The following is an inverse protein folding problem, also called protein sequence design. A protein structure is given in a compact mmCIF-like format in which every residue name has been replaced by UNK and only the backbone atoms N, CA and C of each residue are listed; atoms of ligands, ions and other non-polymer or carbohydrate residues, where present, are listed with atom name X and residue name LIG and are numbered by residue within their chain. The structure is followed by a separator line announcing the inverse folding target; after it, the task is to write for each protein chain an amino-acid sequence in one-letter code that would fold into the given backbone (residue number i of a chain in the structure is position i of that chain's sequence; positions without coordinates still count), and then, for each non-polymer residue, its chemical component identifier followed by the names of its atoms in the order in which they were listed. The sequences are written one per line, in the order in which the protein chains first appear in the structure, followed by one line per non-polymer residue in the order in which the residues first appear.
data_IF_298918046158
#
_entry.id   IF_298918046158
#
_cell.length_a   1.000
_cell.length_b   1.000
_cell.length_c   1.000
_cell.angle_alpha   90.00
_cell.angle_beta   90.00
_cell.angle_gamma   90.00
#
_symmetry.space_group_name_H-M   'P 1'
#
loop_
_entity.id
_entity.type
_entity.pdbx_description
1 polymer ?
#
# COMPACT_ATOMS: atom_id res chain seq x y z
N UNK A 1 7.58 9.96 6.13
CA UNK A 1 7.55 8.72 5.47
C UNK A 1 5.95 9.02 4.61
N UNK A 2 5.12 8.52 3.88
CA UNK A 2 4.08 9.29 3.15
C UNK A 2 3.66 8.32 3.50
N UNK A 3 2.89 8.28 4.71
CA UNK A 3 1.69 7.16 5.40
C UNK A 3 0.71 8.20 6.03
N UNK A 4 -0.28 7.13 6.76
CA UNK A 4 -1.64 7.82 6.59
C UNK A 4 -1.90 9.56 7.36
N UNK A 5 -0.59 9.54 8.00
CA UNK A 5 -0.56 10.54 9.17
C UNK A 5 -0.54 11.90 7.74
N UNK A 6 0.85 11.73 7.07
CA UNK A 6 0.84 12.68 6.27
C UNK A 6 -0.57 12.83 5.21
N UNK A 7 -0.58 11.24 4.53
CA UNK A 7 -1.16 11.46 3.23
C UNK A 7 -2.56 12.13 3.65
N UNK A 8 -3.67 11.71 4.63
CA UNK A 8 -5.22 11.90 4.70
C UNK A 8 -4.95 13.48 5.38
N UNK A 9 -3.99 13.91 5.73
CA UNK A 9 -4.37 15.60 5.96
C UNK A 9 -4.08 16.54 4.59
N UNK A 10 -3.57 15.88 3.39
CA UNK A 10 -2.86 16.72 2.84
C UNK A 10 -3.14 15.87 1.44
N UNK A 11 -4.50 16.70 0.60
CA UNK A 11 -4.61 16.24 -0.48
C UNK A 11 -3.60 16.65 -1.54
N UNK A 12 -3.27 15.77 -2.27
CA UNK A 12 -2.36 16.16 -3.55
C UNK A 12 -2.59 14.71 -4.46
N UNK A 13 -2.13 14.77 -5.83
CA UNK A 13 -1.87 14.23 -7.12
C UNK A 13 -0.41 13.50 -7.21
N UNK A 14 0.09 13.46 -6.14
CA UNK A 14 1.61 12.83 -5.96
C UNK A 14 1.58 11.42 -5.31
N UNK A 15 2.54 10.80 -5.52
CA UNK A 15 2.36 9.44 -4.62
C UNK A 15 2.24 9.65 -3.37
N UNK A 16 1.34 8.67 -2.63
CA UNK A 16 0.62 8.96 -1.41
C UNK A 16 -0.20 8.03 -1.06
N UNK A 17 -0.22 7.51 0.23
CA UNK A 17 -1.31 6.33 0.73
C UNK A 17 -2.85 6.55 0.89
N UNK A 18 -3.56 5.98 -0.24
CA UNK A 18 -4.76 6.28 -0.31
C UNK A 18 -5.62 5.64 0.52
N UNK A 19 -6.90 6.00 1.35
CA UNK A 19 -7.76 5.20 1.74
C UNK A 19 -8.56 3.78 0.78
N UNK A 20 -8.55 3.16 1.25
CA UNK A 20 -9.60 1.51 0.66
C UNK A 20 -10.27 0.85 1.84
N UNK A 21 -11.15 0.74 1.90
CA UNK A 21 -12.04 -0.23 3.17
C UNK A 21 -12.68 -1.05 2.03
N UNK A 22 -11.75 -2.83 2.29
CA UNK A 22 -12.49 -3.45 1.71
C UNK A 22 -13.28 -4.77 2.53
N UNK A 23 -14.27 -4.85 2.36
CA UNK A 23 -15.44 -5.98 2.24
C UNK A 23 -15.47 -7.40 2.04
N UNK A 24 -15.43 -8.49 3.60
CA UNK A 24 -14.53 -9.38 2.98
C UNK A 24 -15.86 -10.10 1.66
N UNK A 25 -16.90 -9.76 2.14
CA UNK A 25 -17.90 -10.67 1.65
C UNK A 25 -18.45 -9.75 0.13
N UNK A 26 -18.85 -8.56 0.32
CA UNK A 26 -19.04 -7.60 -0.53
C UNK A 26 -18.00 -7.54 -1.98
N UNK A 27 -16.76 -7.39 -1.16
CA UNK A 27 -15.79 -7.37 -2.52
C UNK A 27 -14.97 -8.00 -3.04
N UNK A 28 -14.70 -9.22 -2.37
CA UNK A 28 -14.14 -10.67 -2.54
C UNK A 28 -15.24 -11.95 -2.47
N UNK A 29 -15.80 -11.87 -2.48
CA UNK A 29 -16.88 -13.14 -1.85
C UNK A 29 -16.75 -14.15 -1.09
N UNK A 30 -15.66 -13.45 0.32
CA UNK A 30 -15.17 -14.51 1.31
C UNK A 30 -15.67 -14.33 2.51
N UNK A 31 -16.61 -15.71 2.11
CA UNK A 31 -17.84 -15.60 3.40
C UNK A 31 -17.03 -16.77 4.49
N UNK A 32 -15.98 -16.97 4.37
CA UNK A 32 -15.65 -18.22 5.79
C UNK A 32 -14.57 -17.36 6.71
N UNK A 33 -14.69 -15.85 6.62
CA UNK A 33 -13.80 -14.99 7.38
C UNK A 33 -15.06 -14.77 8.11
N UNK A 34 -15.27 -14.92 9.83
CA UNK A 34 -16.37 -14.44 10.39
C UNK A 34 -15.97 -13.03 10.99
N UNK A 35 -14.58 -12.74 11.17
CA UNK A 35 -14.20 -11.49 12.26
C UNK A 35 -12.73 -11.12 11.40
N UNK A 36 -12.39 -9.95 11.15
CA UNK A 36 -13.28 -8.46 11.31
C UNK A 36 -14.21 -9.12 9.56
N UNK A 37 -15.25 -8.06 9.54
CA UNK A 37 -15.86 -8.30 8.11
C UNK A 37 -15.07 -7.67 7.54
N UNK A 38 -14.23 -6.51 7.19
CA UNK A 38 -13.99 -5.75 6.57
C UNK A 38 -12.22 -5.71 7.08
N UNK A 39 -11.29 -4.55 6.54
CA UNK A 39 -10.57 -3.82 6.42
C UNK A 39 -9.91 -2.41 6.14
N UNK A 40 -9.31 -1.40 6.41
CA UNK A 40 -8.66 -0.59 5.65
C UNK A 40 -7.23 -0.95 4.76
N UNK A 41 -7.68 -1.73 3.52
CA UNK A 41 -6.44 -2.09 3.31
C UNK A 41 -5.50 -0.92 2.52
N UNK A 42 -6.28 -0.17 2.01
CA UNK A 42 -5.28 1.52 1.73
C UNK A 42 -4.67 0.78 0.44
N UNK A 43 -4.10 1.85 -0.44
CA UNK A 43 -3.38 1.43 -1.73
C UNK A 43 -2.51 2.52 -1.67
N UNK A 44 -1.55 2.68 -2.73
CA UNK A 44 -0.31 3.92 -3.29
C UNK A 44 -0.84 3.87 -4.13
N UNK A 45 -1.06 5.31 -4.85
CA UNK A 45 -1.38 5.64 -5.77
C UNK A 45 -0.75 7.28 -5.99
N UNK A 46 -0.72 7.83 -7.38
CA UNK A 46 0.17 9.25 -7.57
C UNK A 46 1.00 9.21 -8.53
N UNK A 47 1.68 10.61 -9.18
CA UNK A 47 2.56 10.40 -9.70
C UNK A 47 4.17 10.58 -8.68
N UNK A 48 4.94 10.42 -9.40
CA UNK A 48 6.55 10.04 -8.38
C UNK A 48 7.49 11.42 -9.81
N UNK A 49 7.14 12.78 -8.78
CA UNK A 49 8.21 13.69 -9.91
C UNK A 49 9.45 13.34 -8.96
N UNK A 50 9.99 14.34 -9.90
CA UNK A 50 11.67 14.09 -9.51
C UNK A 50 11.98 14.53 -7.86
N UNK A 51 12.73 13.51 -7.24
CA UNK A 51 12.84 13.82 -6.28
C UNK A 51 11.78 13.56 -4.92
N UNK A 52 10.55 13.40 -5.61
CA UNK A 52 9.30 13.27 -4.36
C UNK A 52 9.74 12.01 -3.83
N UNK A 53 9.79 11.96 -2.11
CA UNK A 53 10.32 11.40 -1.11
C UNK A 53 10.89 10.18 -1.41
N UNK A 54 12.13 10.35 -2.02
CA UNK A 54 13.23 9.65 -2.59
C UNK A 54 13.79 9.05 -1.04
N UNK A 55 13.53 7.85 0.02
CA UNK A 55 13.80 7.39 0.82
C UNK A 55 15.14 6.46 0.82
N UNK A 56 15.24 6.44 -0.56
CA UNK A 56 16.82 5.90 -0.96
C UNK A 56 17.34 6.64 -1.89
N UNK A 57 19.09 6.59 -1.78
CA UNK A 57 19.76 6.99 -2.76
C UNK A 57 19.47 5.90 -4.44
N UNK A 58 19.02 4.83 -4.15
CA UNK A 58 18.57 4.27 -5.77
C UNK A 58 17.57 4.98 -6.71
N UNK A 59 16.20 5.56 -5.83
CA UNK A 59 15.27 6.02 -5.84
C UNK A 59 15.73 6.96 -6.82
N UNK A 60 17.03 8.07 -5.93
CA UNK A 60 17.26 9.57 -6.50
C UNK A 60 18.24 9.42 -7.55
N UNK A 61 18.91 8.05 -7.93
CA UNK A 61 19.92 7.68 -9.01
C UNK A 61 18.52 7.50 -10.23
N UNK A 62 17.67 6.81 -10.02
CA UNK A 62 16.92 6.76 -11.11
C UNK A 62 16.46 7.50 -11.09
N UNK A 63 16.00 8.46 -10.29
CA UNK A 63 15.60 10.06 -10.85
C UNK A 63 16.21 10.68 -11.88
N UNK A 64 17.48 10.92 -11.65
CA UNK A 64 18.50 11.40 -12.31
C UNK A 64 18.37 11.10 -13.62
N UNK A 65 18.73 9.26 -13.40
CA UNK A 65 19.24 8.51 -14.77
C UNK A 65 18.17 9.41 -15.86
N UNK A 66 16.84 9.13 -15.45
CA UNK A 66 15.96 9.22 -15.97
C UNK A 66 15.97 10.87 -16.64
N UNK A 67 16.15 11.64 -16.15
CA UNK A 67 16.74 13.39 -16.94
C UNK A 67 17.21 13.41 -17.81
N UNK A 68 18.47 12.30 -17.40
CA UNK A 68 19.54 12.43 -18.61
C UNK A 68 19.22 11.67 -19.68
N UNK A 69 18.85 10.56 -19.68
CA UNK A 69 18.61 9.66 -20.50
C UNK A 69 17.12 8.65 -20.15
N UNK A 70 15.88 9.31 -20.61
CA UNK A 70 14.36 8.84 -20.52
C UNK A 70 14.60 7.47 -20.90
N UNK A 71 15.29 6.92 -22.04
CA UNK A 71 14.97 5.62 -22.80
C UNK A 71 15.78 4.94 -21.69
N UNK A 72 16.41 4.56 -20.93
CA UNK A 72 17.41 3.90 -20.65
C UNK A 72 17.01 3.07 -19.17
N UNK A 73 15.97 3.61 -18.61
CA UNK A 73 15.69 2.85 -17.26
C UNK A 73 14.26 3.74 -17.44
N UNK A 74 13.32 2.45 -16.24
CA UNK A 74 12.07 2.79 -15.91
C UNK A 74 11.71 4.10 -15.12
N UNK A 75 11.08 4.91 -15.03
CA UNK A 75 10.87 5.52 -14.00
C UNK A 75 10.36 5.10 -12.52
N UNK A 76 10.29 6.07 -11.71
CA UNK A 76 10.16 5.70 -10.28
C UNK A 76 8.65 5.61 -10.26
N UNK A 77 8.29 4.33 -9.43
CA UNK A 77 6.67 4.55 -9.50
C UNK A 77 6.32 4.15 -7.69
N UNK A 78 5.10 4.74 -7.74
CA UNK A 78 4.28 4.89 -6.11
C UNK A 78 3.91 3.81 -5.81
N UNK A 79 4.70 2.73 -5.04
CA UNK A 79 4.96 1.29 -4.40
C UNK A 79 4.56 1.35 -2.67
N UNK A 80 3.40 0.23 -2.47
CA UNK A 80 3.78 0.05 -0.58
C UNK A 80 5.18 0.24 -0.56
N UNK A 81 5.31 0.40 0.51
CA UNK A 81 6.54 0.80 1.69
C UNK A 81 6.25 -0.47 2.53
N UNK A 82 5.60 -0.33 4.02
CA UNK A 82 5.39 -0.84 4.68
C UNK A 82 4.18 -1.63 4.79
N UNK A 83 3.95 -2.78 4.88
CA UNK A 83 2.95 -3.99 4.87
C UNK A 83 2.72 -4.15 6.19
N UNK A 84 1.59 -4.60 6.81
CA UNK A 84 1.25 -5.46 8.26
C UNK A 84 0.07 -6.16 7.80
N UNK A 85 0.82 -7.42 8.90
CA UNK A 85 -0.43 -8.67 8.58
C UNK A 85 -1.55 -8.29 9.24
N UNK A 86 -2.58 -8.88 8.70
CA UNK A 86 -4.22 -8.55 9.27
C UNK A 86 -4.50 -9.98 9.85
N UNK A 87 -5.00 -9.87 11.33
CA UNK A 87 -5.38 -10.89 12.10
C UNK A 87 -6.77 -11.46 12.02
N UNK A 88 -7.05 -12.59 11.07
CA UNK A 88 -8.65 -12.98 11.24
C UNK A 88 -9.39 -13.84 12.30
N UNK A 89 -10.49 -14.27 12.40
CA UNK A 89 -11.05 -15.17 13.08
C UNK A 89 -12.01 -15.76 12.23
N UNK A 90 -12.01 -17.18 11.90
CA UNK A 90 -12.39 -18.31 11.24
C UNK A 90 -13.17 -19.33 12.08
N UNK A 91 -14.11 -19.91 11.72
CA UNK A 91 -14.56 -21.36 12.08
C UNK A 91 -14.32 -22.76 11.33
N UNK A 92 -13.49 -23.73 11.73
CA UNK A 92 -13.37 -24.84 11.22
C UNK A 92 -14.56 -26.01 11.93
N UNK A 93 -15.77 -26.23 11.28
CA UNK A 93 -17.14 -27.02 12.18
C UNK A 93 -17.10 -25.95 13.48
N UNK A 94 -17.25 -26.05 14.14
CA UNK A 94 -17.66 -25.48 15.12
C UNK A 94 -16.27 -24.57 16.40
N UNK A 95 -15.31 -24.80 15.49
CA UNK A 95 -14.20 -24.45 16.74
C UNK A 95 -13.71 -22.92 15.97
N UNK A 96 -13.46 -22.09 16.67
CA UNK A 96 -12.95 -20.86 16.36
C UNK A 96 -11.44 -20.78 15.95
N UNK A 97 -10.85 -20.49 15.09
CA UNK A 97 -8.87 -20.24 14.99
C UNK A 97 -9.13 -18.79 14.37
N UNK A 98 -7.74 -18.57 14.81
CA UNK A 98 -7.29 -17.22 14.46
C UNK A 98 -5.82 -17.42 13.39
N UNK A 99 -5.65 -16.77 12.46
CA UNK A 99 -4.91 -16.56 11.81
C UNK A 99 -4.88 -15.70 11.30
N UNK A 100 -3.24 -15.39 10.81
CA UNK A 100 -2.49 -13.60 10.43
C UNK A 100 -2.09 -13.92 9.16
N UNK A 101 -3.13 -12.64 8.58
CA UNK A 101 -2.80 -13.26 7.17
C UNK A 101 -1.71 -11.72 6.20
N UNK A 102 -0.61 -12.36 5.86
CA UNK A 102 0.44 -11.59 5.83
C UNK A 102 0.47 -10.40 4.63
N UNK A 103 1.34 -9.25 5.07
CA UNK A 103 0.92 -7.82 4.04
C UNK A 103 -0.53 -7.84 3.47
N UNK A 104 -1.24 -7.88 4.17
CA UNK A 104 -2.76 -7.47 3.92
C UNK A 104 -3.06 -6.09 4.21
N UNK A 105 -2.30 -5.36 4.97
CA UNK A 105 -2.40 -3.70 5.36
C UNK A 105 -1.30 -3.07 4.32
N UNK A 106 -1.42 -2.02 4.04
CA UNK A 106 -0.27 -0.70 3.02
C UNK A 106 -0.70 -0.09 4.54
N UNK A 107 1.02 0.96 5.21
CA UNK A 107 1.27 1.78 6.11
C UNK A 107 1.82 2.96 5.39
N UNK A 108 2.65 2.57 4.31
CA UNK A 108 3.18 3.84 3.55
C UNK A 108 3.38 3.29 2.34
N UNK A 109 3.94 4.50 1.68
CA UNK A 109 4.13 4.36 0.61
C UNK A 109 5.25 4.69 -0.14
N UNK A 110 5.98 4.92 -1.35
CA UNK A 110 7.44 5.32 -1.76
C UNK A 110 7.46 5.37 -3.42
N UNK A 111 8.33 6.24 -3.76
CA UNK A 111 8.66 6.24 -5.28
C UNK A 111 10.15 5.31 -5.42
N UNK A 112 10.04 4.48 -5.80
CA UNK A 112 11.12 3.50 -6.44
C UNK A 112 11.22 2.87 -7.33
#
# INVERSE_FOLDING_TARGET
ALDAAYCFRNVQDNCCLRPLYIDFRKDLGWKWIHEPKGYNANFCAGACPYLWSSDTQHSRVLSLYNTINPRASKSPRCRSQDLEPLTIVYYVGRKPKVEQLSNMIVKSCKCS
#
